data_IF_639651928790
#
_entry.id   IF_639651928790
#
_cell.length_a   1.000
_cell.length_b   1.000
_cell.length_c   1.000
_cell.angle_alpha   90.00
_cell.angle_beta   90.00
_cell.angle_gamma   90.00
#
_symmetry.space_group_name_H-M   'P 1'
#
loop_
_entity.id
_entity.type
_entity.pdbx_description
1 polymer ?
#
# COMPACT_ATOMS: atom_id res chain seq x y z
N UNK A 1 -19.49 7.05 -6.52
CA UNK A 1 -19.35 5.18 -6.43
C UNK A 1 -17.86 5.47 -7.73
N UNK A 2 -18.44 5.11 -9.28
CA UNK A 2 -17.24 5.06 -9.78
C UNK A 2 -15.94 5.81 -10.51
N UNK A 3 -16.04 7.15 -9.63
CA UNK A 3 -14.89 7.54 -9.42
C UNK A 3 -13.99 7.80 -8.50
N UNK A 4 -14.76 7.04 -7.14
CA UNK A 4 -13.85 6.66 -6.15
C UNK A 4 -12.91 5.72 -6.04
N UNK A 5 -14.01 4.87 -6.70
CA UNK A 5 -12.58 3.09 -7.11
C UNK A 5 -11.43 3.29 -7.88
N UNK A 6 -11.57 4.31 -8.90
CA UNK A 6 -10.83 4.12 -10.01
C UNK A 6 -9.35 5.18 -9.01
N UNK A 7 -9.77 6.00 -8.19
CA UNK A 7 -8.90 6.91 -6.95
C UNK A 7 -8.42 6.04 -6.67
N UNK A 8 -8.80 5.15 -6.14
CA UNK A 8 -8.20 3.83 -4.69
C UNK A 8 -7.04 3.23 -5.66
N UNK A 9 -7.69 2.68 -6.64
CA UNK A 9 -6.81 2.04 -7.47
C UNK A 9 -5.24 2.67 -7.97
N UNK A 10 -5.76 4.11 -8.44
CA UNK A 10 -4.35 4.42 -8.83
C UNK A 10 -3.54 4.97 -7.26
N UNK A 11 -3.60 4.99 -6.38
CA UNK A 11 -3.59 5.41 -5.29
C UNK A 11 -2.85 4.02 -4.46
N UNK A 12 -3.37 2.95 -4.95
CA UNK A 12 -2.85 1.99 -4.72
C UNK A 12 -1.52 1.34 -5.49
N UNK A 13 -1.52 1.89 -6.45
CA UNK A 13 -0.71 1.34 -7.72
C UNK A 13 0.60 2.81 -7.17
N UNK A 14 0.56 4.14 -6.67
CA UNK A 14 1.36 4.58 -5.98
C UNK A 14 2.19 4.29 -4.58
N UNK A 15 1.49 3.57 -3.89
CA UNK A 15 1.95 3.23 -2.71
C UNK A 15 3.34 2.04 -2.80
N UNK A 16 2.80 0.84 -3.65
CA UNK A 16 3.80 -0.13 -4.31
C UNK A 16 4.79 0.28 -5.23
N UNK A 17 4.51 2.05 -5.91
CA UNK A 17 5.64 1.63 -6.68
C UNK A 17 6.75 2.57 -5.72
N UNK A 18 5.92 3.20 -4.69
CA UNK A 18 6.75 3.99 -3.62
C UNK A 18 7.66 3.28 -2.80
N UNK A 19 6.82 2.34 -2.55
CA UNK A 19 7.81 1.02 -1.27
C UNK A 19 8.74 0.50 -2.01
N UNK A 20 8.56 0.31 -3.61
CA UNK A 20 9.08 -0.57 -4.48
C UNK A 20 10.41 0.44 -4.47
N UNK A 21 10.65 1.44 -4.44
CA UNK A 21 11.58 2.88 -5.17
C UNK A 21 12.56 2.62 -3.54
N UNK A 22 11.42 3.21 -2.47
CA UNK A 22 12.24 2.99 -0.97
C UNK A 22 13.09 1.73 -0.44
N UNK A 23 12.63 0.47 -1.07
CA UNK A 23 13.58 -0.53 -0.57
C UNK A 23 14.11 -1.54 -1.58
N UNK A 24 14.19 -0.67 -2.80
CA UNK A 24 15.06 -1.18 -3.81
C UNK A 24 14.43 -2.49 -4.48
N UNK A 25 13.47 -2.78 -4.34
CA UNK A 25 12.69 -4.11 -4.42
C UNK A 25 12.38 -3.74 -5.90
N UNK A 26 11.51 -4.66 -6.34
CA UNK A 26 10.84 -4.91 -7.63
C UNK A 26 9.27 -4.88 -7.27
N UNK A 27 8.33 -3.92 -7.88
CA UNK A 27 7.31 -3.62 -7.94
C UNK A 27 5.89 -5.29 -7.77
N UNK A 28 6.55 -6.40 -8.60
CA UNK A 28 6.10 -7.18 -8.50
C UNK A 28 6.18 -7.83 -7.13
N UNK A 29 7.40 -7.75 -6.43
CA UNK A 29 8.01 -8.38 -5.11
C UNK A 29 6.58 -7.58 -3.94
N UNK A 30 6.76 -6.37 -3.91
CA UNK A 30 6.39 -6.05 -3.01
C UNK A 30 4.54 -5.60 -3.10
N UNK A 31 3.85 -6.02 -4.47
CA UNK A 31 2.61 -5.95 -4.84
C UNK A 31 2.13 -8.05 -4.21
N UNK A 32 3.28 -8.70 -3.96
CA UNK A 32 2.80 -10.01 -3.47
C UNK A 32 2.85 -10.42 -2.19
N UNK A 33 3.94 -9.50 -1.61
CA UNK A 33 4.05 -9.16 -0.06
C UNK A 33 2.55 -8.57 0.46
N UNK A 34 2.58 -7.89 0.18
CA UNK A 34 0.64 -6.49 0.39
C UNK A 34 -0.27 -7.34 0.49
N UNK A 35 -0.34 -8.53 -1.05
CA UNK A 35 -1.21 -9.45 -1.31
C UNK A 35 -1.44 -10.04 -0.43
N UNK A 36 -0.23 -10.91 0.39
CA UNK A 36 0.11 -11.84 1.35
C UNK A 36 -0.65 -11.58 2.78
N UNK A 37 -0.64 -10.42 2.86
CA UNK A 37 -1.26 -10.20 4.32
C UNK A 37 -2.39 -9.20 4.07
N UNK A 38 -2.78 -9.30 2.87
CA UNK A 38 -4.39 -8.78 2.64
C UNK A 38 -4.16 -6.87 2.72
N UNK A 39 -3.34 -6.53 2.55
CA UNK A 39 -3.39 -4.78 3.16
C UNK A 39 -3.34 -4.56 1.89
N UNK A 40 -3.74 -5.08 0.48
CA UNK A 40 -4.41 -3.83 -0.42
C UNK A 40 -6.52 -4.21 -0.34
N UNK A 41 -6.33 -5.38 -0.14
CA UNK A 41 -8.07 -5.52 0.01
C UNK A 41 -8.77 -5.18 1.46
N UNK A 42 -7.97 -5.18 2.37
CA UNK A 42 -8.17 -5.07 3.99
C UNK A 42 -8.02 -4.05 4.41
N UNK A 43 -6.76 -2.84 4.19
CA UNK A 43 -6.19 -2.08 4.29
C UNK A 43 -6.43 -0.69 3.49
N UNK A 44 -5.60 -0.80 2.25
CA UNK A 44 -5.36 0.41 1.21
C UNK A 44 -6.63 0.58 0.55
N UNK A 45 -7.43 0.10 0.10
CA UNK A 45 -8.58 0.19 -0.81
C UNK A 45 -9.74 1.11 0.24
N UNK A 46 -10.19 -0.03 1.28
CA UNK A 46 -11.50 0.79 2.51
C UNK A 46 -10.68 1.94 3.66
N UNK A 47 -9.67 2.20 3.54
CA UNK A 47 -9.21 2.99 3.86
C UNK A 47 -8.69 4.27 3.04
N UNK A 48 -8.95 4.44 2.02
CA UNK A 48 -8.43 4.93 0.70
C UNK A 48 -9.03 6.91 1.62
N UNK A 49 -10.15 7.09 1.91
CA UNK A 49 -10.63 8.04 2.33
C UNK A 49 -10.14 8.24 3.42
N UNK A 50 -8.88 8.09 4.15
CA UNK A 50 -8.40 8.60 5.44
C UNK A 50 -6.56 8.92 4.91
N UNK A 51 -6.19 7.18 3.96
CA UNK A 51 -4.82 7.38 3.96
C UNK A 51 -4.26 8.44 2.80
N UNK A 52 -4.98 8.84 1.65
CA UNK A 52 -5.02 9.47 0.66
C UNK A 52 -4.70 11.05 1.36
N UNK A 53 -4.98 11.63 2.32
CA UNK A 53 -4.57 13.04 2.72
C UNK A 53 -3.54 12.79 3.82
N UNK A 54 -2.90 11.46 4.32
CA UNK A 54 -1.55 11.46 5.14
C UNK A 54 0.01 11.53 3.51
N UNK A 55 0.78 12.25 4.63
CA UNK A 55 2.00 12.48 4.39
C UNK A 55 2.75 11.38 3.65
N UNK A 56 3.48 10.89 2.53
CA UNK A 56 4.29 9.61 1.83
C UNK A 56 5.04 8.78 2.80
N UNK A 57 5.73 9.87 3.45
CA UNK A 57 6.83 8.91 4.56
C UNK A 57 5.92 8.29 4.98
N UNK A 58 4.97 9.15 6.21
CA UNK A 58 4.40 8.62 7.05
C UNK A 58 3.20 7.15 6.38
N UNK A 59 3.25 7.12 5.48
CA UNK A 59 2.45 5.64 5.06
C UNK A 59 2.94 4.88 4.48
N UNK A 60 4.20 5.16 4.23
CA UNK A 60 5.13 4.01 3.82
C UNK A 60 5.32 3.27 5.03
N UNK A 61 5.85 3.99 5.86
CA UNK A 61 6.63 3.62 7.78
C UNK A 61 5.15 2.16 8.16
N UNK A 62 4.17 2.88 8.05
CA UNK A 62 2.43 2.56 8.43
C UNK A 62 2.33 1.13 7.69
N UNK A 63 2.80 1.23 6.35
CA UNK A 63 2.61 0.25 5.47
C UNK A 63 3.39 -1.11 5.54
N UNK A 64 4.99 -0.55 5.92
CA UNK A 64 5.38 -1.64 7.03
C UNK A 64 5.44 -2.47 8.22
N UNK A 65 4.79 -1.63 9.20
CA UNK A 65 4.07 -1.87 10.12
C UNK A 65 3.23 -3.39 9.88
N UNK A 66 2.15 -2.59 9.10
CA UNK A 66 0.96 -3.28 8.91
C UNK A 66 1.33 -4.80 8.45
N UNK A 67 2.22 -4.83 7.32
CA UNK A 67 2.62 -5.65 6.80
C UNK A 67 3.56 -6.81 7.92
N UNK A 68 4.88 -6.19 8.87
CA UNK A 68 5.80 -6.82 10.19
C UNK A 68 4.62 -7.24 11.10
N UNK A 69 3.57 -6.91 11.53
CA UNK A 69 2.54 -7.07 12.41
C UNK A 69 1.88 -8.65 11.41
N UNK A 70 1.67 -8.82 10.65
CA UNK A 70 0.76 -10.19 9.85
C UNK A 70 2.41 -10.86 9.16
N UNK A 71 3.24 -10.79 9.75
CA UNK A 71 4.88 -11.86 9.69
C UNK A 71 5.63 -11.57 8.15
N UNK A 72 5.07 -10.11 7.42
CA UNK A 72 5.87 -10.24 6.19
C UNK A 72 6.67 -9.04 6.14
N UNK A 73 7.95 -9.06 6.45
CA UNK A 73 8.86 -8.10 5.63
C UNK A 73 8.99 -7.15 4.55
N UNK A 74 8.39 -6.04 4.68
CA UNK A 74 8.60 -5.38 3.36
C UNK A 74 10.16 -4.87 3.05
#
# INVERSE_FOLDING_TARGET
>A
MAKEEAQALYFTVFLINHLADKLGESVSSIYRKLKMVNAISDYIIPCYDVLHTQGAEYLMEDLQEYAKLRGVTL
#
